data_IF_884821499081
#
_entry.id   IF_884821499081
#
_cell.length_a   1.000
_cell.length_b   1.000
_cell.length_c   1.000
_cell.angle_alpha   90.00
_cell.angle_beta   90.00
_cell.angle_gamma   90.00
#
_symmetry.space_group_name_H-M   'P 1'
#
loop_
_entity.id
_entity.type
_entity.pdbx_description
1 polymer ?
#
# COMPACT_ATOMS: atom_id res chain seq x y z
N UNK A 1 -8.76 22.87 -17.44
CA UNK A 1 -7.37 22.50 -16.95
C UNK A 1 -7.17 21.29 -16.72
N UNK A 2 -6.45 20.79 -17.77
CA UNK A 2 -5.87 19.56 -18.77
C UNK A 2 -4.97 18.80 -17.35
N UNK A 3 -5.76 17.96 -16.00
CA UNK A 3 -4.37 17.57 -15.35
C UNK A 3 -4.23 15.60 -15.90
N UNK A 4 -4.26 15.34 -17.37
CA UNK A 4 -3.83 14.48 -17.60
C UNK A 4 -3.19 13.80 -18.97
N UNK A 5 -2.12 13.62 -18.85
CA UNK A 5 -1.34 13.08 -20.10
C UNK A 5 -1.12 11.55 -20.29
N UNK A 6 -2.08 10.68 -20.61
CA UNK A 6 -2.14 9.65 -20.95
C UNK A 6 -1.14 9.26 -21.43
N UNK A 7 0.42 8.63 -21.28
CA UNK A 7 1.37 8.10 -22.02
C UNK A 7 1.04 6.91 -21.24
N UNK A 8 0.06 6.11 -22.23
CA UNK A 8 -0.26 5.05 -22.20
C UNK A 8 0.85 3.91 -23.01
N UNK A 9 2.26 3.61 -21.55
CA UNK A 9 2.93 2.94 -22.30
C UNK A 9 2.08 1.45 -21.97
N UNK A 10 2.17 0.51 -22.74
CA UNK A 10 1.38 -0.83 -23.26
C UNK A 10 3.12 -1.30 -23.16
N UNK A 11 3.62 -1.59 -21.90
CA UNK A 11 4.50 -2.67 -22.02
C UNK A 11 3.88 -3.99 -22.98
N UNK A 12 4.34 -4.56 -23.95
CA UNK A 12 3.93 -5.94 -24.28
C UNK A 12 3.88 -6.91 -23.22
N UNK A 13 2.89 -7.43 -23.05
CA UNK A 13 2.55 -8.67 -22.42
C UNK A 13 3.47 -9.43 -22.00
N UNK A 14 3.89 -9.82 -20.10
CA UNK A 14 3.91 -11.41 -20.00
C UNK A 14 2.89 -12.67 -20.31
N UNK A 15 3.11 -13.61 -20.14
CA UNK A 15 2.82 -14.58 -20.68
C UNK A 15 1.55 -14.77 -19.55
N UNK A 16 0.48 -14.70 -20.21
CA UNK A 16 -1.18 -15.49 -19.36
C UNK A 16 -2.06 -14.14 -18.88
N UNK A 17 -2.53 -13.71 -19.81
CA UNK A 17 -3.81 -12.44 -19.72
C UNK A 17 -3.92 -11.39 -18.74
N UNK A 18 -2.54 -11.19 -18.54
CA UNK A 18 -3.06 -9.92 -17.24
C UNK A 18 -2.38 -8.56 -17.89
N UNK A 19 -3.57 -8.15 -17.97
CA UNK A 19 -3.20 -6.03 -18.14
C UNK A 19 -2.75 -5.95 -17.39
N UNK A 20 -1.63 -4.66 -17.45
CA UNK A 20 -0.63 -4.29 -16.64
C UNK A 20 -1.01 -2.67 -16.84
N UNK A 21 -1.98 -1.89 -16.19
CA UNK A 21 -1.69 -0.36 -16.51
C UNK A 21 -0.79 0.25 -15.17
N UNK A 22 -0.21 1.04 -16.09
CA UNK A 22 0.58 2.22 -15.54
C UNK A 22 0.02 3.34 -15.54
N UNK A 23 0.03 4.08 -14.57
CA UNK A 23 -0.56 5.39 -14.63
C UNK A 23 0.77 6.56 -14.11
N UNK A 24 1.09 7.69 -14.46
CA UNK A 24 1.97 8.52 -13.90
C UNK A 24 1.23 9.70 -13.76
N UNK A 25 1.57 10.05 -12.49
CA UNK A 25 0.71 11.81 -12.04
C UNK A 25 1.81 12.72 -12.13
N UNK A 26 1.11 13.76 -12.77
CA UNK A 26 2.03 14.69 -13.06
C UNK A 26 1.74 15.79 -11.45
N UNK A 27 3.09 16.29 -10.94
CA UNK A 27 3.26 17.09 -10.14
C UNK A 27 3.97 16.30 -8.77
N UNK A 28 4.23 15.03 -8.28
CA UNK A 28 4.26 14.08 -7.89
C UNK A 28 5.29 13.15 -8.26
N UNK A 29 5.78 12.34 -7.92
CA UNK A 29 6.28 11.37 -8.75
C UNK A 29 5.80 10.10 -8.12
N UNK A 30 4.53 9.86 -8.79
CA UNK A 30 3.34 9.13 -8.29
C UNK A 30 3.24 8.15 -9.37
N UNK A 31 3.29 7.02 -9.10
CA UNK A 31 3.36 5.89 -10.37
C UNK A 31 1.93 4.76 -9.69
N UNK A 32 0.50 4.29 -10.43
CA UNK A 32 0.08 3.22 -9.94
C UNK A 32 -0.03 2.36 -11.07
N UNK A 33 -0.48 1.07 -10.53
CA UNK A 33 0.41 -0.09 -11.44
C UNK A 33 -0.95 -0.54 -10.82
N UNK A 34 -1.80 -1.76 -11.82
CA UNK A 34 -3.47 -2.29 -11.90
C UNK A 34 -2.77 -3.75 -12.11
N UNK A 35 -2.95 -4.80 -11.53
CA UNK A 35 -3.03 -5.78 -12.21
C UNK A 35 -3.84 -6.80 -11.81
N UNK A 36 -4.22 -8.08 -11.66
CA UNK A 36 -4.65 -9.14 -12.10
C UNK A 36 -3.93 -10.26 -10.89
N UNK A 37 -4.02 -10.13 -9.44
CA UNK A 37 -3.61 -11.20 -8.69
C UNK A 37 -3.90 -12.62 -8.90
N UNK A 38 -4.71 -13.23 -9.23
CA UNK A 38 -5.24 -14.55 -9.53
C UNK A 38 -6.94 -14.55 -8.40
N UNK A 39 -7.19 -13.83 -8.11
CA UNK A 39 -8.62 -13.36 -7.32
C UNK A 39 -9.08 -12.10 -7.76
N UNK A 40 -8.33 -11.19 -7.38
CA UNK A 40 -8.73 -9.89 -7.44
C UNK A 40 -7.87 -9.20 -8.46
N UNK A 41 -8.50 -8.00 -8.78
CA UNK A 41 -8.16 -6.69 -9.40
C UNK A 41 -7.45 -5.84 -8.10
N UNK A 42 -6.02 -5.73 -8.48
CA UNK A 42 -4.95 -5.09 -7.17
C UNK A 42 -4.49 -3.93 -8.26
N UNK A 43 -4.52 -2.48 -7.46
CA UNK A 43 -4.05 -1.48 -7.55
C UNK A 43 -2.56 -1.06 -6.58
N UNK A 44 -1.00 -0.92 -6.70
CA UNK A 44 -0.24 -0.73 -6.38
C UNK A 44 -0.25 0.95 -6.46
N UNK A 45 0.04 1.50 -5.71
CA UNK A 45 0.48 3.13 -6.12
C UNK A 45 1.67 3.26 -4.96
N UNK A 46 2.58 4.11 -5.98
CA UNK A 46 3.70 4.36 -5.75
C UNK A 46 4.20 5.72 -5.58
N UNK A 47 4.48 6.26 -4.21
CA UNK A 47 4.34 7.82 -3.80
C UNK A 47 6.08 8.17 -3.82
N UNK A 48 6.73 8.82 -4.76
CA UNK A 48 8.51 9.37 -4.53
C UNK A 48 8.68 9.98 -3.94
N UNK A 49 9.56 10.34 -3.14
CA UNK A 49 9.78 11.89 -2.91
C UNK A 49 11.18 11.95 -2.37
N UNK A 50 12.22 12.95 -2.82
CA UNK A 50 13.25 13.04 -2.63
C UNK A 50 13.86 12.06 -2.17
N UNK A 51 14.14 10.73 -2.80
CA UNK A 51 14.83 9.13 -2.89
C UNK A 51 14.00 8.23 -1.53
N UNK A 52 12.88 8.79 -0.84
CA UNK A 52 11.94 8.23 -0.46
C UNK A 52 10.94 7.51 -1.02
N UNK A 53 10.32 6.11 -0.88
CA UNK A 53 9.65 5.15 -1.80
C UNK A 53 7.95 4.87 -0.67
N UNK A 54 6.88 5.69 -0.41
CA UNK A 54 5.88 5.39 0.13
C UNK A 54 4.56 4.04 -1.35
N UNK A 55 4.36 2.74 -0.62
CA UNK A 55 3.36 2.34 -1.26
C UNK A 55 1.92 1.88 -0.79
N UNK A 56 1.08 2.09 -1.42
CA UNK A 56 -0.50 1.44 -0.89
C UNK A 56 -0.68 0.53 -1.84
N UNK A 57 -1.13 -0.46 -0.97
CA UNK A 57 -2.03 -1.56 -1.78
C UNK A 57 -3.56 -1.62 -1.77
N UNK A 58 -4.71 -1.23 -2.88
CA UNK A 58 -5.74 -1.13 -3.06
C UNK A 58 -6.48 -2.28 -4.00
N UNK A 59 -7.10 -2.94 -3.30
CA UNK A 59 -8.15 -4.00 -4.12
C UNK A 59 -9.27 -3.26 -4.71
N UNK A 60 -9.61 -3.36 -5.80
CA UNK A 60 -10.98 -3.22 -7.15
C UNK A 60 -11.58 -4.12 -6.41
N UNK A 61 -11.30 -5.45 -7.05
CA UNK A 61 -12.21 -6.42 -6.92
C UNK A 61 -12.92 -6.99 -8.20
N UNK A 62 -13.59 -6.39 -8.82
CA UNK A 62 -13.53 -6.72 -10.29
C UNK A 62 -12.67 -5.67 -11.55
N UNK A 63 -12.84 -6.03 -12.38
CA UNK A 63 -11.98 -5.06 -13.41
C UNK A 63 -12.23 -4.01 -13.29
N UNK A 64 -11.53 -2.76 -13.25
CA UNK A 64 -12.10 -1.53 -12.70
C UNK A 64 -11.81 -0.82 -14.32
N UNK A 65 -12.91 -0.09 -14.22
CA UNK A 65 -13.14 0.45 -15.64
C UNK A 65 -12.34 1.93 -15.27
N UNK A 66 -12.07 2.71 -16.64
CA UNK A 66 -11.23 4.09 -16.71
C UNK A 66 -11.74 4.64 -15.85
N UNK A 67 -13.39 5.54 -15.77
CA UNK A 67 -13.77 5.95 -15.15
C UNK A 67 -13.57 6.01 -13.49
N UNK A 68 -13.42 4.89 -12.98
CA UNK A 68 -13.34 4.08 -11.48
C UNK A 68 -11.81 4.27 -10.95
N UNK A 69 -11.14 4.24 -11.86
CA UNK A 69 -9.66 4.33 -11.98
C UNK A 69 -9.63 5.90 -12.14
N UNK A 70 -10.10 6.78 -12.36
CA UNK A 70 -9.86 7.97 -12.57
C UNK A 70 -10.26 8.57 -11.01
N UNK A 71 -11.85 7.98 -10.86
CA UNK A 71 -12.77 8.53 -9.46
C UNK A 71 -11.35 8.07 -8.36
N UNK A 72 -10.98 6.96 -8.34
CA UNK A 72 -10.17 6.20 -7.36
C UNK A 72 -8.81 7.63 -7.17
N UNK A 73 -8.34 7.77 -8.29
CA UNK A 73 -7.07 8.98 -8.52
C UNK A 73 -7.52 10.47 -7.64
N UNK A 74 -8.71 10.64 -8.48
CA UNK A 74 -9.17 11.67 -7.48
C UNK A 74 -9.03 11.94 -6.10
N UNK A 75 -10.23 10.76 -5.62
CA UNK A 75 -10.78 10.72 -4.68
C UNK A 75 -10.02 10.61 -3.02
N UNK A 76 -9.11 9.21 -3.59
CA UNK A 76 -8.47 8.44 -2.44
C UNK A 76 -7.39 8.22 -2.93
N UNK A 77 -6.45 8.58 -3.98
CA UNK A 77 -4.94 8.70 -3.97
C UNK A 77 -4.86 9.36 -2.45
N UNK A 78 -5.26 10.81 -2.06
CA UNK A 78 -4.18 11.65 -1.20
C UNK A 78 -4.56 11.14 0.23
N UNK A 79 -6.18 10.99 0.10
CA UNK A 79 -6.13 9.69 1.33
C UNK A 79 -5.35 9.03 2.07
N UNK A 80 -5.35 7.79 0.51
CA UNK A 80 -4.18 6.58 1.11
C UNK A 80 -2.59 6.93 1.12
N UNK A 81 -2.19 8.00 0.53
CA UNK A 81 -0.85 8.28 0.73
C UNK A 81 -0.82 9.17 2.46
N UNK A 82 -1.47 9.77 2.54
CA UNK A 82 -1.29 10.65 3.83
C UNK A 82 -1.64 9.67 5.08
N UNK A 83 -2.08 8.29 4.96
CA UNK A 83 -2.27 6.84 6.06
C UNK A 83 -1.03 6.39 5.88
N UNK A 84 0.08 6.34 5.16
CA UNK A 84 1.06 5.64 5.43
C UNK A 84 2.19 6.58 6.06
N UNK A 85 3.01 5.68 6.50
CA UNK A 85 4.18 6.03 7.72
C UNK A 85 5.31 5.48 7.85
N UNK A 86 5.09 4.41 6.95
CA UNK A 86 6.32 3.78 6.87
C UNK A 86 7.25 4.11 5.34
N UNK A 87 8.20 4.19 5.10
CA UNK A 87 8.77 4.85 4.02
C UNK A 87 10.18 4.15 3.88
N UNK A 88 10.33 3.45 1.97
CA UNK A 88 11.28 3.17 1.87
C UNK A 88 12.20 4.03 0.89
N UNK A 89 14.08 3.68 1.93
CA UNK A 89 14.69 4.93 1.07
C UNK A 89 15.13 3.99 -0.54
N UNK A 90 15.19 5.29 -1.25
CA UNK A 90 15.37 4.80 -2.60
C UNK A 90 16.03 5.28 -3.26
N UNK A 91 17.40 4.88 -3.58
CA UNK A 91 18.54 5.15 -4.51
C UNK A 91 18.11 5.85 -5.47
N UNK A 92 18.75 7.10 -5.60
CA UNK A 92 18.17 7.59 -7.48
C UNK A 92 19.10 7.17 -8.36
N UNK A 93 18.35 6.62 -9.62
CA UNK A 93 19.57 5.68 -10.08
C UNK A 93 20.30 6.56 -11.37
N UNK A 94 21.80 6.21 -10.56
CA UNK A 94 22.63 6.61 -11.53
C UNK A 94 23.11 5.16 -13.05
N UNK A 95 22.48 5.88 -13.83
CA UNK A 95 22.70 5.59 -14.85
C UNK A 95 23.93 4.56 -15.37
N UNK A 96 24.56 3.69 -14.43
CA UNK A 96 25.79 2.97 -14.74
C UNK A 96 25.39 2.24 -16.04
N UNK A 97 26.06 1.99 -16.76
CA UNK A 97 26.56 1.26 -17.79
C UNK A 97 26.57 -0.20 -17.55
N UNK A 98 25.06 -0.82 -17.41
CA UNK A 98 25.19 -2.65 -17.27
C UNK A 98 25.25 -3.11 -18.14
N UNK A 99 25.82 -4.08 -18.28
CA UNK A 99 26.41 -5.33 -19.15
C UNK A 99 25.52 -5.30 -19.82
N UNK A 100 24.74 -5.69 -21.14
CA UNK A 100 23.88 -6.45 -21.81
C UNK A 100 23.03 -7.77 -21.69
N UNK A 101 23.83 -8.76 -20.95
CA UNK A 101 23.47 -9.75 -20.34
C UNK A 101 22.95 -9.21 -19.07
N UNK A 102 23.91 -8.86 -18.44
CA UNK A 102 22.67 -7.92 -17.32
C UNK A 102 21.06 -7.29 -17.75
N UNK A 103 21.20 -6.60 -18.19
CA UNK A 103 20.12 -6.02 -18.80
C UNK A 103 19.25 -6.69 -19.29
N UNK A 104 19.35 -7.46 -19.83
CA UNK A 104 18.50 -8.67 -20.16
C UNK A 104 17.75 -10.03 -19.06
N UNK A 105 18.96 -10.00 -17.98
CA UNK A 105 18.43 -10.61 -16.77
C UNK A 105 17.11 -9.34 -15.86
N UNK A 106 17.24 -8.25 -16.05
CA UNK A 106 16.56 -7.23 -14.88
C UNK A 106 15.44 -7.35 -16.22
N UNK A 107 15.30 -7.06 -17.04
CA UNK A 107 13.95 -7.09 -18.16
C UNK A 107 13.42 -8.67 -17.62
N UNK A 108 13.94 -9.79 -17.89
CA UNK A 108 13.17 -10.67 -17.48
C UNK A 108 12.51 -10.95 -16.05
N UNK A 109 13.28 -10.78 -15.47
CA UNK A 109 12.77 -10.31 -13.98
C UNK A 109 11.96 -9.41 -13.75
N UNK A 110 11.82 -8.35 -13.86
CA UNK A 110 10.76 -7.49 -13.93
C UNK A 110 9.62 -7.66 -14.79
N UNK A 111 9.79 -8.32 -16.24
CA UNK A 111 8.38 -8.91 -16.73
C UNK A 111 7.91 -10.32 -15.54
N UNK A 112 8.90 -10.78 -14.85
CA UNK A 112 8.35 -12.20 -14.44
C UNK A 112 7.46 -11.43 -12.60
N UNK A 113 7.96 -10.04 -12.84
CA UNK A 113 7.28 -9.44 -11.45
C UNK A 113 6.09 -8.43 -11.76
N UNK A 114 4.98 -8.69 -11.23
CA UNK A 114 3.95 -8.34 -11.76
C UNK A 114 3.09 -6.85 -11.72
N UNK A 115 4.72 -6.00 -12.57
CA UNK A 115 4.52 -5.00 -12.51
C UNK A 115 4.99 -3.86 -11.57
N UNK A 116 4.85 -4.33 -10.13
CA UNK A 116 4.81 -4.15 -9.01
C UNK A 116 7.03 -3.65 -9.05
N UNK A 117 7.24 -2.49 -8.29
CA UNK A 117 8.51 -2.35 -8.05
C UNK A 117 8.99 -3.10 -7.00
N UNK A 118 10.60 -3.49 -6.77
CA UNK A 118 11.01 -3.64 -5.34
C UNK A 118 10.84 -3.48 -3.89
N UNK A 119 10.73 -1.46 -4.40
CA UNK A 119 10.62 -1.07 -3.18
C UNK A 119 9.70 -0.68 -3.05
N UNK A 120 8.34 -1.27 -3.91
CA UNK A 120 7.41 -0.69 -3.52
C UNK A 120 6.89 -2.07 -3.02
N UNK A 121 7.35 -3.37 -3.04
CA UNK A 121 7.04 -4.62 -2.35
C UNK A 121 7.33 -4.09 -0.61
N UNK A 122 8.22 -3.83 -0.63
CA UNK A 122 9.20 -3.71 0.72
C UNK A 122 7.89 -2.96 1.47
N UNK A 123 8.16 -1.69 0.83
CA UNK A 123 7.92 -0.29 1.46
C UNK A 123 5.83 -0.91 1.76
N UNK A 124 5.16 -1.79 1.29
CA UNK A 124 4.34 -2.45 1.57
C UNK A 124 4.20 -3.45 2.62
N UNK A 125 5.29 -4.34 2.87
CA UNK A 125 5.49 -5.34 3.53
C UNK A 125 6.49 -4.73 5.02
N UNK A 126 6.71 -3.47 5.22
CA UNK A 126 6.84 -2.46 6.41
C UNK A 126 6.08 -1.90 6.82
N UNK A 127 4.88 -1.51 6.36
CA UNK A 127 3.51 -0.85 6.82
C UNK A 127 2.51 -1.65 6.75
N UNK A 128 2.68 -3.36 6.33
CA UNK A 128 1.56 -4.47 7.19
C UNK A 128 2.44 -4.58 8.34
N UNK A 129 4.13 -5.34 8.88
CA UNK A 129 4.00 -5.42 9.77
C UNK A 129 3.98 -4.29 10.73
N UNK A 130 4.22 -2.95 10.89
CA UNK A 130 4.04 -1.60 11.05
C UNK A 130 2.45 -1.99 11.76
N UNK A 131 1.40 -1.77 11.11
CA UNK A 131 -0.18 -2.04 11.28
C UNK A 131 -0.71 -3.51 12.12
N UNK A 132 0.19 -4.09 11.39
CA UNK A 132 -0.49 -5.79 12.50
C UNK A 132 0.62 -5.88 14.44
N UNK A 133 1.72 -4.79 14.21
CA UNK A 133 2.00 -4.38 15.63
C UNK A 133 1.16 -3.36 16.58
N UNK A 134 1.00 -2.43 15.67
CA UNK A 134 -0.04 -1.64 16.16
C UNK A 134 -1.66 -2.36 16.48
N UNK A 135 -2.24 -3.37 15.58
CA UNK A 135 -3.41 -3.83 16.17
C UNK A 135 -3.30 -4.57 17.39
N UNK A 136 -2.12 -5.27 17.69
CA UNK A 136 -1.76 -6.14 18.39
C UNK A 136 -1.82 -5.50 19.82
N UNK A 137 -1.08 -4.12 19.88
CA UNK A 137 -0.97 -3.27 21.08
C UNK A 137 -2.42 -2.66 21.19
N UNK A 138 -3.13 -2.57 20.51
CA UNK A 138 -4.39 -1.40 20.85
C UNK A 138 -5.49 -2.13 21.69
N UNK A 139 -5.22 -3.72 20.87
CA UNK A 139 -6.41 -5.01 21.24
C UNK A 139 -5.92 -5.09 22.80
N UNK A 140 -4.84 -5.69 23.41
CA UNK A 140 -3.99 -5.46 24.76
C UNK A 140 -4.63 -4.62 25.43
N UNK A 141 -4.22 -3.37 25.02
CA UNK A 141 -4.88 -2.16 25.74
C UNK A 141 -6.57 -2.18 26.46
N UNK A 142 -6.93 -1.97 25.14
CA UNK A 142 -8.91 -2.77 25.19
C UNK A 142 -8.99 -3.75 26.27
N UNK A 143 -7.85 -4.98 25.69
CA UNK A 143 -8.21 -5.64 26.91
C UNK A 143 -8.47 -5.38 28.20
N UNK A 144 -7.04 -4.97 28.58
CA UNK A 144 -6.72 -4.54 29.95
C UNK A 144 -7.70 -3.64 30.52
N UNK A 145 -7.79 -2.14 29.64
CA UNK A 145 -9.23 -1.33 30.39
C UNK A 145 -10.05 -1.83 30.58
N UNK A 146 -10.85 -2.95 29.69
CA UNK A 146 -11.98 -3.84 29.70
C UNK A 146 -12.21 -4.47 31.20
N UNK A 147 -10.83 -5.00 31.46
CA UNK A 147 -10.84 -5.66 33.16
C UNK A 147 -10.33 -5.22 33.96
N UNK A 148 -9.94 -3.52 34.14
CA UNK A 148 -9.83 -2.61 34.89
C UNK A 148 -10.89 -2.18 35.24
N UNK A 149 -11.88 -1.76 34.58
CA UNK A 149 -13.08 -1.31 34.94
C UNK A 149 -14.18 -2.49 35.13
N UNK A 150 -13.87 -3.50 34.81
CA UNK A 150 -14.62 -4.93 36.09
C UNK A 150 -14.34 -4.89 37.37
N UNK A 151 -12.94 -4.67 36.88
CA UNK A 151 -12.36 -4.90 38.39
C UNK A 151 -12.82 -3.68 39.66
N UNK A 152 -12.57 -2.51 39.04
CA UNK A 152 -13.15 -1.51 39.42
C UNK A 152 -14.62 -1.64 40.54
N UNK A 153 -15.69 -2.08 38.94
CA UNK A 153 -17.22 -2.15 39.32
C UNK A 153 -17.41 -3.47 40.44
N UNK A 154 -16.62 -4.35 40.79
CA UNK A 154 -16.93 -5.06 41.20
C UNK A 154 -16.18 -4.73 43.12
N UNK A 155 -15.04 -4.39 43.12
CA UNK A 155 -14.88 -3.33 44.46
C UNK A 155 -16.12 -2.22 44.66
N UNK A 156 -16.35 -1.27 44.12
CA UNK A 156 -17.80 -0.45 44.17
C UNK A 156 -18.57 -1.30 44.91
N UNK A 157 -19.24 -2.42 44.08
CA UNK A 157 -20.14 -3.38 44.71
C UNK A 157 -19.93 -3.81 45.98
N UNK A 158 -18.72 -4.32 46.36
CA UNK A 158 -17.99 -5.02 47.78
C UNK A 158 -18.48 -3.85 48.77
N UNK A 159 -17.63 -2.52 48.77
CA UNK A 159 -17.95 -1.36 49.33
C UNK A 159 -19.61 -1.22 49.78
N UNK A 160 -20.69 -1.12 48.77
CA UNK A 160 -21.49 -0.80 49.12
C UNK A 160 -22.07 -1.56 50.13
N UNK A 161 -21.88 -3.61 49.59
CA UNK A 161 -22.53 -4.29 50.42
C UNK A 161 -22.04 -4.26 51.86
N UNK A 162 -20.65 -3.62 52.21
CA UNK A 162 -20.14 -3.64 53.54
C UNK A 162 -21.04 -2.06 54.38
N UNK A 163 -21.40 -1.47 53.32
CA UNK A 163 -21.77 -0.41 54.46
C UNK A 163 -23.44 -0.51 54.48
N UNK A 164 -23.60 -1.45 53.82
CA UNK A 164 -25.63 -1.53 54.43
C UNK A 164 -25.75 -2.45 55.37
N UNK A 165 -24.93 -3.11 56.24
CA UNK A 165 -24.79 -3.72 57.19
C UNK A 165 -24.43 -2.68 58.83
#
# INVERSE_FOLDING_TARGET
MALYSSERHVSSLPPLGMSIVSIQLRGMDMKLTIYHDGQYWVGVLEDQDQGKLKAVRYIFGAEPKDEEILQFIRNKVSELISRLSEEVAVKPSEVKKVSPKRLARQATNEVRRKGVSSYAQEALKLEYEKRKQERRTGSKQQLEAALARKRELKVLKAKEKHRGR
#
